data_IF_760140566809
#
_entry.id   IF_760140566809
#
_cell.length_a   1.000
_cell.length_b   1.000
_cell.length_c   1.000
_cell.angle_alpha   90.00
_cell.angle_beta   90.00
_cell.angle_gamma   90.00
#
_symmetry.space_group_name_H-M   'P 1'
#
loop_
_entity.id
_entity.type
_entity.pdbx_description
1 polymer ?
#
# COMPACT_ATOMS: atom_id res chain seq x y z
N UNK A 1 -25.33 23.27 6.62
CA UNK A 1 -24.18 23.42 6.41
C UNK A 1 -23.92 22.24 4.92
N UNK A 2 -23.69 22.85 3.78
CA UNK A 2 -23.12 22.18 2.62
C UNK A 2 -21.47 21.85 2.93
N UNK A 3 -21.62 20.32 3.52
CA UNK A 3 -20.11 19.68 3.50
C UNK A 3 -19.22 19.51 1.90
N UNK A 4 -18.83 20.76 1.76
CA UNK A 4 -17.72 20.82 0.73
C UNK A 4 -17.17 19.49 0.64
N UNK A 5 -17.37 18.05 -0.02
CA UNK A 5 -16.64 16.84 -0.57
C UNK A 5 -15.53 17.83 -1.18
N UNK A 6 -13.83 17.44 -0.39
CA UNK A 6 -12.97 17.20 -0.72
C UNK A 6 -12.26 15.92 -1.33
N UNK A 7 -12.66 15.56 -2.54
CA UNK A 7 -11.94 14.64 -2.95
C UNK A 7 -10.31 14.53 -2.99
N UNK A 8 -9.90 13.64 -2.21
CA UNK A 8 -8.46 13.94 -1.99
C UNK A 8 -7.87 12.19 -2.11
N UNK A 9 -6.84 12.37 -3.43
CA UNK A 9 -6.01 11.02 -4.02
C UNK A 9 -4.66 11.66 -3.71
N UNK A 10 -4.01 10.33 -2.94
CA UNK A 10 -2.49 10.14 -2.68
C UNK A 10 -2.00 9.12 -3.55
N UNK A 11 -0.85 9.71 -4.54
CA UNK A 11 -0.03 8.95 -5.26
C UNK A 11 1.38 8.52 -4.85
N UNK A 12 1.52 7.73 -4.81
CA UNK A 12 2.91 7.51 -4.01
C UNK A 12 3.70 6.37 -5.49
N UNK A 13 4.73 6.98 -6.26
CA UNK A 13 5.36 6.36 -6.94
C UNK A 13 7.03 5.94 -6.94
N UNK A 14 7.22 4.91 -7.42
CA UNK A 14 8.70 4.80 -7.20
C UNK A 14 9.61 3.89 -6.32
N UNK A 15 8.26 3.03 -6.14
CA UNK A 15 8.21 2.65 -4.59
C UNK A 15 9.36 1.65 -4.60
N UNK A 16 10.65 1.87 -3.66
CA UNK A 16 11.39 0.71 -3.67
C UNK A 16 11.00 -0.18 -3.00
N UNK A 17 11.54 -1.31 -2.60
CA UNK A 17 10.75 -2.67 -1.58
C UNK A 17 12.37 -2.52 -1.05
N UNK A 18 12.71 -2.97 0.33
CA UNK A 18 13.63 -3.56 1.28
C UNK A 18 13.98 -5.24 0.47
N UNK A 19 13.19 -5.85 0.43
CA UNK A 19 13.24 -6.92 -0.14
C UNK A 19 13.27 -7.43 -1.86
N UNK A 20 12.00 -7.26 -2.41
CA UNK A 20 11.98 -7.08 -3.52
C UNK A 20 12.48 -6.48 -5.25
N UNK A 21 12.81 -6.83 -5.98
CA UNK A 21 13.01 -5.64 -6.88
C UNK A 21 11.71 -5.94 -7.77
N UNK A 22 11.63 -4.59 -8.29
CA UNK A 22 10.56 -4.02 -8.83
C UNK A 22 11.07 -2.98 -10.37
N UNK A 23 10.65 -3.02 -11.15
CA UNK A 23 10.19 -2.44 -12.42
C UNK A 23 9.52 -0.90 -12.34
N UNK A 24 8.07 -1.35 -11.98
CA UNK A 24 7.10 -0.63 -11.17
C UNK A 24 6.90 -0.83 -9.96
N UNK A 25 6.25 -0.04 -9.21
CA UNK A 25 5.68 -0.56 -7.79
C UNK A 25 4.98 1.24 -7.51
N UNK A 26 3.80 1.29 -7.12
CA UNK A 26 2.81 2.22 -6.89
C UNK A 26 1.90 2.25 -6.12
N UNK A 27 1.29 3.00 -5.72
CA UNK A 27 0.10 2.88 -4.73
C UNK A 27 -0.56 5.03 -4.82
N UNK A 28 -2.03 4.28 -5.18
CA UNK A 28 -2.55 5.25 -5.14
C UNK A 28 -3.91 5.13 -4.36
N UNK A 29 -4.13 5.78 -3.42
CA UNK A 29 -5.35 6.13 -2.24
C UNK A 29 -6.57 6.92 -2.21
N UNK A 30 -7.28 6.40 -2.43
CA UNK A 30 -8.21 7.69 -3.03
C UNK A 30 -9.92 7.85 -2.03
N UNK A 31 -9.20 8.81 -1.15
CA UNK A 31 -9.66 9.11 0.35
C UNK A 31 -11.39 9.08 0.40
N UNK A 32 -11.97 9.23 -1.12
CA UNK A 32 -13.31 9.11 -1.08
C UNK A 32 -14.22 8.51 -1.11
N UNK A 33 -13.63 6.99 -1.82
CA UNK A 33 -13.81 5.60 -2.02
C UNK A 33 -13.38 4.92 -0.90
N UNK A 34 -12.29 5.41 0.17
CA UNK A 34 -11.98 4.42 0.87
C UNK A 34 -11.31 3.17 0.52
N UNK A 35 -10.07 3.40 -1.10
CA UNK A 35 -9.70 2.20 -1.21
C UNK A 35 -8.10 2.82 -2.20
N UNK A 36 -7.50 1.57 -1.48
CA UNK A 36 -6.07 1.82 -1.71
C UNK A 36 -6.23 1.22 -3.25
N UNK A 37 -5.14 1.15 -4.64
CA UNK A 37 -5.00 0.20 -5.23
C UNK A 37 -3.08 -0.05 -5.48
N UNK A 38 -3.01 -0.74 -5.98
CA UNK A 38 -1.57 -0.87 -5.97
C UNK A 38 -0.85 -1.80 -7.23
N UNK A 39 -0.31 -0.57 -8.50
CA UNK A 39 0.14 -1.43 -9.32
C UNK A 39 1.75 -1.84 -9.35
N UNK A 40 1.69 -2.59 -9.84
CA UNK A 40 3.41 -3.65 -9.58
C UNK A 40 3.85 -4.64 -10.95
N UNK A 41 5.11 -4.33 -11.35
CA UNK A 41 5.87 -5.19 -12.33
C UNK A 41 7.05 -4.95 -11.70
N UNK A 42 7.01 -7.00 -11.46
CA UNK A 42 8.30 -7.16 -10.41
C UNK A 42 9.12 -7.06 -11.79
N UNK A 43 10.72 -6.73 -11.26
CA UNK A 43 11.83 -7.09 -12.30
C UNK A 43 11.91 -8.93 -12.44
N UNK A 44 12.77 -8.64 -13.61
CA UNK A 44 13.00 -10.29 -14.26
C UNK A 44 13.59 -11.40 -12.80
N UNK A 45 14.64 -10.92 -11.90
CA UNK A 45 14.97 -11.71 -10.81
C UNK A 45 13.90 -11.61 -9.78
N UNK A 46 13.61 -10.86 -9.46
CA UNK A 46 11.97 -11.33 -8.46
C UNK A 46 11.18 -11.75 -9.13
N UNK A 47 10.51 -11.98 -9.93
CA UNK A 47 9.36 -12.68 -10.92
C UNK A 47 10.27 -14.01 -11.01
N UNK A 48 11.19 -14.30 -11.54
CA UNK A 48 11.51 -15.91 -11.72
C UNK A 48 11.74 -16.65 -9.94
N UNK A 49 12.58 -15.79 -9.03
CA UNK A 49 12.23 -16.61 -7.55
C UNK A 49 11.01 -16.61 -6.88
N UNK A 50 9.99 -16.09 -7.76
CA UNK A 50 8.71 -16.37 -6.92
C UNK A 50 7.78 -17.28 -7.79
N UNK A 51 8.15 -16.88 -9.23
CA UNK A 51 7.59 -18.29 -10.17
C UNK A 51 8.07 -19.56 -9.83
N UNK A 52 9.13 -19.96 -9.73
CA UNK A 52 9.94 -21.18 -9.14
C UNK A 52 9.18 -21.89 -8.31
N UNK A 53 8.20 -20.94 -7.11
CA UNK A 53 7.79 -21.26 -5.66
C UNK A 53 6.33 -21.42 -6.07
N UNK A 54 5.86 -20.45 -6.87
CA UNK A 54 4.58 -20.58 -7.49
C UNK A 54 3.85 -19.94 -8.54
N UNK A 55 3.79 -21.15 -9.32
CA UNK A 55 3.40 -21.12 -10.74
C UNK A 55 2.28 -20.01 -10.95
N UNK A 56 1.13 -19.54 -10.32
CA UNK A 56 0.15 -18.22 -10.29
C UNK A 56 0.95 -17.35 -10.26
N UNK A 57 2.22 -17.40 -10.37
CA UNK A 57 2.32 -15.81 -9.93
C UNK A 57 2.90 -14.86 -11.53
N UNK A 58 2.23 -13.87 -11.54
CA UNK A 58 2.26 -12.94 -12.49
C UNK A 58 2.97 -11.69 -12.44
N UNK A 59 3.85 -11.50 -13.31
CA UNK A 59 5.10 -10.66 -12.86
C UNK A 59 4.23 -9.56 -13.38
N UNK A 60 3.21 -9.06 -13.41
CA UNK A 60 2.75 -7.58 -13.53
C UNK A 60 1.47 -8.01 -12.88
N UNK A 61 0.75 -7.19 -12.16
CA UNK A 61 -0.51 -6.65 -11.25
C UNK A 61 -1.23 -5.92 -10.70
N UNK A 62 -2.61 -5.88 -10.44
CA UNK A 62 -2.79 -4.53 -9.25
C UNK A 62 -3.77 -5.66 -8.16
N UNK A 63 -3.58 -4.79 -7.35
CA UNK A 63 -4.04 -5.24 -5.89
C UNK A 63 -5.15 -3.81 -5.72
N UNK A 64 -6.45 -4.35 -5.34
CA UNK A 64 -7.27 -3.83 -4.42
C UNK A 64 -7.65 -3.47 -3.28
N UNK A 65 -7.30 -2.83 -2.40
CA UNK A 65 -7.88 -2.58 -0.65
C UNK A 65 -8.70 -1.62 -0.38
N UNK A 66 -9.66 -1.92 0.98
CA UNK A 66 -10.09 -0.53 1.41
C UNK A 66 -8.95 -0.29 2.28
N UNK A 67 -9.33 1.05 2.76
CA UNK A 67 -8.68 1.84 3.59
C UNK A 67 -9.02 2.58 4.42
N UNK A 68 -9.00 2.85 5.70
CA UNK A 68 -9.32 3.70 6.84
C UNK A 68 -8.84 4.21 7.82
N UNK A 69 -8.92 5.42 8.36
CA UNK A 69 -7.76 6.60 8.60
C UNK A 69 -8.17 6.40 10.35
N UNK A 70 -7.18 6.17 11.17
CA UNK A 70 -7.22 6.02 12.89
C UNK A 70 -6.14 6.50 13.09
N UNK A 71 -6.18 7.76 14.00
CA UNK A 71 -4.49 8.52 14.73
C UNK A 71 -3.81 9.24 13.85
N UNK A 72 -4.37 9.87 12.46
CA UNK A 72 -3.43 10.30 11.92
C UNK A 72 -2.93 9.06 10.50
N UNK A 73 -3.03 8.02 10.93
CA UNK A 73 -2.60 7.06 9.96
C UNK A 73 -3.56 6.22 8.84
N UNK A 74 -3.09 5.91 7.91
CA UNK A 74 -3.84 5.06 7.20
C UNK A 74 -3.35 3.57 7.33
N UNK A 75 -4.72 3.00 7.27
CA UNK A 75 -4.21 1.50 7.02
C UNK A 75 -5.25 0.80 5.90
N UNK A 76 -4.72 -0.31 5.24
CA UNK A 76 -5.50 -1.03 4.43
C UNK A 76 -6.30 -1.86 5.71
N UNK A 77 -7.22 -2.65 4.74
CA UNK A 77 -7.86 -3.89 5.87
C UNK A 77 -7.32 -4.96 5.79
N UNK A 78 -7.07 -5.53 6.73
CA UNK A 78 -6.29 -6.96 7.96
C UNK A 78 -6.27 -7.97 6.82
N UNK A 79 -5.13 -8.13 6.33
CA UNK A 79 -5.18 -9.53 5.97
C UNK A 79 -4.49 -10.79 6.85
N UNK A 80 -5.24 -11.85 6.63
CA UNK A 80 -4.81 -12.58 7.56
C UNK A 80 -6.02 -13.50 8.69
N UNK A 81 -5.90 -13.68 9.10
CA UNK A 81 -6.84 -14.56 10.30
C UNK A 81 -6.53 -13.58 11.64
N UNK A 82 -7.91 -13.09 12.79
CA UNK A 82 -7.91 -12.93 13.55
C UNK A 82 -6.45 -12.92 14.60
N UNK A 83 -6.23 -13.99 14.93
CA UNK A 83 -5.20 -13.99 15.69
C UNK A 83 -3.68 -13.50 14.75
N UNK A 84 -3.56 -13.56 14.14
CA UNK A 84 -2.45 -13.20 13.24
C UNK A 84 -2.64 -12.52 11.54
N UNK A 85 -2.66 -11.13 11.48
CA UNK A 85 -2.76 -10.09 10.04
C UNK A 85 -1.53 -8.99 9.84
N UNK A 86 -2.00 -8.67 8.47
CA UNK A 86 -1.20 -7.73 8.04
C UNK A 86 -1.59 -6.54 7.35
N UNK A 87 -1.14 -5.24 7.75
CA UNK A 87 -1.95 -4.38 7.14
C UNK A 87 -0.74 -3.42 6.40
N UNK A 88 -0.93 -2.41 5.81
CA UNK A 88 -0.30 -1.65 5.47
C UNK A 88 -0.27 -0.69 5.95
N UNK A 89 0.27 0.89 6.84
CA UNK A 89 0.12 1.85 7.32
C UNK A 89 0.80 2.72 6.35
N UNK A 90 0.25 3.95 6.13
CA UNK A 90 0.61 4.76 5.53
C UNK A 90 0.39 5.86 6.26
N UNK A 91 1.11 7.18 5.98
CA UNK A 91 0.61 8.67 6.56
C UNK A 91 0.68 9.83 5.58
N UNK A 92 -0.07 10.46 5.33
CA UNK A 92 -0.32 11.32 4.33
C UNK A 92 1.29 12.35 4.43
N UNK A 93 1.18 12.66 2.91
CA UNK A 93 2.64 13.22 2.27
C UNK A 93 3.71 12.44 3.10
N UNK A 94 3.79 11.31 3.35
CA UNK A 94 5.33 10.49 3.40
C UNK A 94 5.29 9.36 2.34
N UNK A 95 6.76 9.39 2.10
CA UNK A 95 6.56 8.71 1.19
C UNK A 95 7.11 7.18 1.61
N UNK A 96 7.24 7.04 2.99
CA UNK A 96 7.46 5.81 3.91
C UNK A 96 6.19 5.11 3.97
N UNK A 97 6.41 3.50 3.29
CA UNK A 97 5.28 2.65 3.81
C UNK A 97 5.71 1.84 4.93
N UNK A 98 4.97 1.55 5.94
CA UNK A 98 4.86 0.43 6.78
C UNK A 98 4.11 -0.71 6.72
N UNK A 99 4.56 -1.64 7.29
CA UNK A 99 3.44 -2.83 7.19
C UNK A 99 3.53 -3.32 9.23
N UNK A 100 2.19 -3.09 8.88
CA UNK A 100 1.90 -3.84 10.62
C UNK A 100 1.71 -4.75 10.98
N UNK A 101 2.39 -5.82 11.53
CA UNK A 101 2.11 -7.38 11.77
C UNK A 101 1.58 -7.88 13.00
N UNK A 102 0.59 -8.76 13.19
CA UNK A 102 -0.10 -8.26 14.63
C UNK A 102 0.12 -9.87 15.17
N UNK A 103 0.31 -10.50 15.99
CA UNK A 103 1.03 -12.10 15.97
C UNK A 103 0.02 -12.18 17.40
N UNK A 104 -0.91 -13.50 17.96
CA UNK A 104 -1.43 -13.20 19.19
C UNK A 104 -1.44 -11.91 20.10
N UNK A 105 -2.17 -10.75 19.73
CA UNK A 105 -2.24 -9.26 19.92
C UNK A 105 -0.82 -8.72 19.98
N UNK A 106 0.12 -9.09 19.87
CA UNK A 106 1.54 -8.56 19.77
C UNK A 106 1.70 -7.71 18.38
N UNK A 107 1.98 -6.42 18.17
CA UNK A 107 1.76 -5.82 17.49
C UNK A 107 3.73 -5.52 17.33
N UNK A 108 4.08 -5.41 15.84
CA UNK A 108 5.32 -5.20 14.98
C UNK A 108 4.97 -4.93 13.94
N UNK A 109 5.66 -3.26 13.51
CA UNK A 109 6.12 -2.35 13.02
C UNK A 109 7.28 -2.29 12.23
N UNK A 110 6.91 -2.40 11.03
CA UNK A 110 8.22 -2.42 10.29
C UNK A 110 8.17 -1.28 8.94
N UNK A 111 8.94 -1.22 8.04
CA UNK A 111 9.40 -0.30 6.71
C UNK A 111 9.16 -1.50 5.76
N UNK A 112 8.56 -1.22 4.67
CA UNK A 112 8.64 -1.99 3.84
C UNK A 112 9.09 -1.34 2.38
N UNK A 113 9.08 -0.14 2.46
CA UNK A 113 9.16 0.58 1.06
C UNK A 113 9.02 1.81 1.52
N UNK A 114 9.56 2.57 0.29
CA UNK A 114 10.24 4.11 0.44
C UNK A 114 9.94 4.78 -0.91
N UNK A 115 8.87 5.69 -1.44
CA UNK A 115 8.61 6.17 -2.44
C UNK A 115 9.73 7.10 -2.77
N UNK A 116 9.93 7.63 -4.46
CA UNK A 116 10.30 8.44 -4.59
C UNK A 116 9.55 9.97 -5.01
N UNK A 117 8.30 9.84 -4.66
CA UNK A 117 7.58 11.05 -5.11
C UNK A 117 6.24 10.75 -4.58
N UNK A 118 6.01 11.36 -3.95
CA UNK A 118 4.37 11.40 -3.02
C UNK A 118 3.58 12.69 -3.74
N UNK A 119 2.63 12.70 -4.51
CA UNK A 119 1.38 13.01 -5.07
C UNK A 119 0.18 13.68 -4.71
N UNK A 120 -0.51 14.57 -3.75
CA UNK A 120 -1.92 14.70 -3.10
C UNK A 120 -2.41 15.75 -4.22
N UNK A 121 -3.65 14.91 -5.05
CA UNK A 121 -4.52 15.75 -5.48
C UNK A 121 -5.64 16.20 -5.14
N UNK A 122 -6.09 17.16 -4.73
CA UNK A 122 -7.41 17.56 -4.36
C UNK A 122 -8.32 18.16 -5.07
N UNK A 123 -9.41 17.56 -4.99
CA UNK A 123 -10.59 17.89 -5.98
C UNK A 123 -11.17 19.16 -5.15
N UNK A 124 -11.30 20.77 -5.49
CA UNK A 124 -12.71 21.37 -5.04
C UNK A 124 -13.86 21.06 -6.17
N UNK A 125 -14.88 20.74 -5.40
CA UNK A 125 -16.14 20.29 -5.66
C UNK A 125 -16.92 21.59 -5.35
#
# INVERSE_FOLDING_TARGET
MQSVSISEIMHLTGCKNLKDGFIKNEYILNFEKSLMIRNYIYDNKTFKKYKSTDLSVKQEGSVERFIYEESDLIYTDKIGYPQFYTQLMFKKDSPIINIKTVINGEEGISKISTCKKVEVFVKES
#
